data_IF_497974226345
#
_entry.id   IF_497974226345
#
_cell.length_a   1.000
_cell.length_b   1.000
_cell.length_c   1.000
_cell.angle_alpha   90.00
_cell.angle_beta   90.00
_cell.angle_gamma   90.00
#
_symmetry.space_group_name_H-M   'P 1'
#
loop_
_entity.id
_entity.type
_entity.pdbx_description
1 polymer ?
#
# COMPACT_ATOMS: atom_id res chain seq x y z
N UNK A 1 -21.02 11.14 -1.99
CA UNK A 1 -20.29 9.81 -1.46
C UNK A 1 -18.49 10.11 -2.18
N UNK A 2 -17.57 10.36 -1.63
CA UNK A 2 -16.27 10.51 -2.65
C UNK A 2 -16.28 9.11 -3.11
N UNK A 3 -15.09 8.96 -4.20
CA UNK A 3 -14.24 7.47 -4.25
C UNK A 3 -13.74 6.88 -3.43
N UNK A 4 -12.47 7.53 -2.34
CA UNK A 4 -12.49 7.07 -0.85
C UNK A 4 -13.43 6.06 -0.21
N UNK A 5 -14.54 6.69 0.09
CA UNK A 5 -15.73 6.59 0.80
C UNK A 5 -15.78 5.13 0.23
N UNK A 6 -16.74 5.39 -1.23
CA UNK A 6 -16.96 4.19 -1.86
C UNK A 6 -16.20 2.82 -2.11
N UNK A 7 -14.55 3.22 -2.11
CA UNK A 7 -13.94 2.13 -2.48
C UNK A 7 -13.83 1.69 -0.66
N UNK A 8 -13.98 1.98 0.48
CA UNK A 8 -14.11 1.52 1.52
C UNK A 8 -15.36 1.03 2.50
N UNK A 9 -16.18 0.80 1.41
CA UNK A 9 -17.73 0.41 1.37
C UNK A 9 -17.80 -1.48 0.82
N UNK A 10 -17.09 -0.97 -0.36
CA UNK A 10 -16.61 -2.26 -1.61
C UNK A 10 -15.49 -3.07 -0.60
N UNK A 11 -14.77 -2.28 -0.05
CA UNK A 11 -13.64 -3.47 0.77
C UNK A 11 -13.99 -3.94 1.81
N UNK A 12 -15.11 -3.19 2.66
CA UNK A 12 -15.58 -4.22 4.03
C UNK A 12 -16.69 -4.85 3.50
N UNK A 13 -17.25 -4.86 1.75
CA UNK A 13 -17.93 -6.04 1.18
C UNK A 13 -17.20 -7.31 0.71
N UNK A 14 -15.83 -7.15 0.92
CA UNK A 14 -14.57 -8.32 0.36
C UNK A 14 -14.36 -8.02 -1.22
N UNK A 15 -15.39 -7.00 -1.89
CA UNK A 15 -15.54 -6.61 -3.04
C UNK A 15 -14.02 -6.00 -3.54
N UNK A 16 -13.05 -6.70 -3.65
CA UNK A 16 -11.65 -6.05 -3.74
C UNK A 16 -11.19 -5.27 -4.95
N UNK A 17 -11.95 -6.26 -6.19
CA UNK A 17 -11.67 -5.18 -7.33
C UNK A 17 -12.45 -4.21 -7.56
N UNK A 18 -13.41 -3.73 -7.30
CA UNK A 18 -14.13 -2.93 -7.24
C UNK A 18 -13.66 -1.29 -6.55
N UNK A 19 -13.22 -1.76 -5.36
CA UNK A 19 -12.45 -1.33 -4.08
C UNK A 19 -11.04 -0.51 -4.84
N UNK A 20 -10.46 -1.46 -5.57
CA UNK A 20 -9.16 -1.14 -5.94
C UNK A 20 -9.54 -0.04 -7.33
N UNK A 21 -10.32 -0.35 -8.04
CA UNK A 21 -10.40 0.33 -9.44
C UNK A 21 -11.17 1.75 -9.06
N UNK A 22 -11.95 1.69 -7.65
CA UNK A 22 -12.55 3.03 -7.50
C UNK A 22 -10.98 4.03 -6.57
N UNK A 23 -10.12 3.26 -5.95
CA UNK A 23 -8.82 3.96 -4.68
C UNK A 23 -8.01 4.05 -6.33
N UNK A 24 -8.21 3.65 -7.70
CA UNK A 24 -6.70 3.62 -8.72
C UNK A 24 -7.18 4.99 -9.34
N UNK A 25 -8.41 5.28 -9.33
CA UNK A 25 -9.36 6.43 -10.31
C UNK A 25 -9.14 7.82 -8.83
N UNK A 26 -9.11 7.73 -7.89
CA UNK A 26 -8.95 8.37 -6.66
C UNK A 26 -7.27 8.75 -6.59
N UNK A 27 -6.36 7.74 -6.95
CA UNK A 27 -4.78 8.23 -6.86
C UNK A 27 -4.47 8.65 -8.00
N UNK A 28 -5.04 8.73 -9.37
CA UNK A 28 -5.11 9.33 -10.54
C UNK A 28 -5.31 10.78 -10.41
N UNK A 29 -6.62 10.99 -9.48
CA UNK A 29 -6.47 12.55 -9.50
C UNK A 29 -6.41 13.00 -8.47
N UNK A 30 -5.01 12.49 -7.80
CA UNK A 30 -3.67 13.28 -6.76
C UNK A 30 -5.19 13.49 -5.53
N UNK A 31 -6.51 12.51 -5.50
CA UNK A 31 -7.06 13.05 -4.28
C UNK A 31 -6.81 11.67 -3.26
N UNK A 32 -5.81 10.78 -2.47
CA UNK A 32 -5.60 9.95 -1.78
C UNK A 32 -4.65 10.80 -0.96
N UNK A 33 -5.09 11.02 0.56
CA UNK A 33 -4.01 11.67 1.63
C UNK A 33 -3.41 9.85 2.26
N UNK A 34 -2.48 9.97 3.01
CA UNK A 34 -1.47 9.07 3.62
C UNK A 34 -2.38 7.79 3.68
N UNK A 35 -3.54 8.22 4.71
CA UNK A 35 -4.72 6.98 4.85
C UNK A 35 -5.28 6.41 3.80
N UNK A 36 -5.61 7.32 2.46
CA UNK A 36 -6.28 6.19 1.78
C UNK A 36 -5.13 5.93 0.25
N UNK A 37 -3.55 6.13 0.31
CA UNK A 37 -2.74 5.04 -0.02
C UNK A 37 -2.23 4.51 0.90
N UNK A 38 -2.74 4.23 2.05
CA UNK A 38 -2.75 2.98 2.97
C UNK A 38 -3.68 1.86 2.38
N UNK A 39 -4.97 2.42 2.10
CA UNK A 39 -6.04 1.90 1.60
C UNK A 39 -6.04 1.39 0.56
N UNK A 40 -4.96 1.98 -0.53
CA UNK A 40 -4.71 1.68 -2.24
C UNK A 40 -3.80 0.59 -1.75
N UNK A 41 -3.04 0.63 -1.10
CA UNK A 41 -2.13 -0.56 -0.94
C UNK A 41 -2.73 -1.65 -0.63
N UNK A 42 -3.50 -1.60 0.55
CA UNK A 42 -4.10 -2.91 1.04
C UNK A 42 -5.22 -3.67 0.14
N UNK A 43 -5.76 -2.63 -0.15
CA UNK A 43 -6.77 -3.74 -1.59
C UNK A 43 -6.28 -3.80 -2.80
N UNK A 44 -5.23 -3.01 -2.82
CA UNK A 44 -4.37 -3.85 -4.48
C UNK A 44 -3.89 -4.73 -4.11
N UNK A 45 -3.08 -5.28 -2.71
CA UNK A 45 -2.81 -6.91 -2.13
C UNK A 45 -3.96 -7.61 -2.15
N UNK A 46 -5.10 -7.54 -2.02
CA UNK A 46 -6.23 -8.09 -1.60
C UNK A 46 -6.81 -8.59 -3.43
N UNK A 47 -6.51 -7.45 -4.12
CA UNK A 47 -7.17 -7.89 -5.75
C UNK A 47 -6.34 -8.53 -6.52
N UNK A 48 -4.89 -9.05 -5.93
CA UNK A 48 -3.25 -9.09 -6.88
C UNK A 48 -2.68 -8.37 -7.59
N UNK A 49 -2.96 -6.98 -6.95
CA UNK A 49 -2.14 -6.14 -7.66
C UNK A 49 -0.66 -5.89 -7.05
N UNK A 50 0.40 -6.68 -7.26
CA UNK A 50 0.98 -6.90 -6.17
C UNK A 50 2.19 -5.62 -6.41
N UNK A 51 2.26 -5.39 -7.22
CA UNK A 51 3.14 -4.34 -8.10
C UNK A 51 2.94 -2.94 -7.72
N UNK A 52 1.19 -2.72 -7.58
CA UNK A 52 0.62 -1.58 -7.25
C UNK A 52 0.95 -1.73 -5.42
N UNK A 53 0.69 -2.70 -4.82
CA UNK A 53 1.00 -2.13 -3.20
C UNK A 53 2.55 -2.15 -3.07
N UNK A 54 3.47 -2.89 -3.80
CA UNK A 54 4.84 -2.49 -3.26
C UNK A 54 5.14 -1.16 -3.81
N UNK A 55 4.69 -0.46 -4.72
CA UNK A 55 4.90 0.52 -4.98
C UNK A 55 4.46 1.98 -4.24
N UNK A 56 3.32 1.43 -3.64
CA UNK A 56 2.38 2.48 -3.08
C UNK A 56 3.14 2.24 -1.50
N UNK A 57 3.50 1.23 -1.32
CA UNK A 57 4.50 1.09 0.23
C UNK A 57 5.50 2.01 0.23
N UNK A 58 6.79 1.49 -1.11
CA UNK A 58 7.60 2.09 -1.05
C UNK A 58 7.51 3.80 -1.09
N UNK A 59 6.75 4.40 -1.62
CA UNK A 59 6.86 5.81 -2.26
C UNK A 59 6.30 6.10 -0.27
N UNK A 60 5.40 5.22 0.24
CA UNK A 60 5.08 5.87 1.40
C UNK A 60 5.99 5.59 2.52
N UNK A 61 6.68 5.01 2.09
CA UNK A 61 8.60 4.65 3.02
C UNK A 61 9.37 6.34 2.88
N UNK A 62 9.49 5.91 0.96
CA UNK A 62 10.42 7.56 1.21
C UNK A 62 9.50 8.78 1.11
N UNK A 63 8.42 8.80 1.54
CA UNK A 63 7.79 10.22 2.22
C UNK A 63 7.61 10.41 3.59
N UNK A 64 7.69 9.15 4.27
CA UNK A 64 8.12 8.99 5.46
C UNK A 64 9.12 9.36 6.08
N UNK A 65 10.32 9.15 5.32
CA UNK A 65 11.70 9.36 5.46
C UNK A 65 12.27 10.25 5.44
N UNK A 66 11.95 10.96 4.32
CA UNK A 66 12.13 12.54 3.57
C UNK A 66 11.39 13.54 5.03
N UNK A 67 10.05 12.83 5.97
CA UNK A 67 9.01 14.14 7.20
C UNK A 67 10.39 13.47 7.75
N UNK A 68 11.22 12.74 8.43
CA UNK A 68 11.74 12.38 9.32
C UNK A 68 10.71 11.17 10.24
N UNK A 69 9.69 11.02 9.82
CA UNK A 69 8.70 10.25 10.55
C UNK A 69 9.58 8.77 10.61
N UNK A 70 10.63 8.34 11.34
CA UNK A 70 11.20 6.74 11.40
C UNK A 70 9.81 6.17 11.61
N UNK A 71 9.35 6.09 12.68
CA UNK A 71 8.03 4.96 12.99
C UNK A 71 7.19 4.52 11.77
N UNK A 72 6.80 5.10 10.77
CA UNK A 72 6.20 5.46 9.46
C UNK A 72 7.00 5.05 8.26
N UNK A 73 8.05 5.42 8.34
CA UNK A 73 9.12 4.71 7.21
C UNK A 73 9.34 3.28 7.72
N UNK A 74 9.49 3.23 8.97
CA UNK A 74 9.52 1.58 9.21
C UNK A 74 8.40 0.81 8.93
N UNK A 75 7.09 1.14 9.53
CA UNK A 75 5.78 0.26 9.03
C UNK A 75 5.92 -0.21 7.80
N UNK A 76 5.85 1.05 6.85
CA UNK A 76 6.28 0.75 5.20
C UNK A 76 6.81 -0.12 4.46
N UNK A 77 8.26 0.09 5.30
CA UNK A 77 9.20 -0.61 4.97
C UNK A 77 8.66 -2.29 5.02
N UNK A 78 8.52 -2.71 6.57
CA UNK A 78 8.20 -4.08 7.05
C UNK A 78 6.43 -4.46 6.50
N UNK A 79 5.94 -3.76 5.95
CA UNK A 79 4.73 -4.14 4.71
C UNK A 79 5.45 -5.04 3.37
N UNK A 80 6.40 -3.78 2.82
CA UNK A 80 7.09 -4.33 1.65
C UNK A 80 7.71 -5.66 1.91
N UNK A 81 8.03 -5.76 3.20
CA UNK A 81 9.33 -6.70 3.14
C UNK A 81 8.26 -8.32 3.38
N UNK A 82 6.88 -7.71 4.12
CA UNK A 82 6.48 -8.83 4.61
C UNK A 82 5.52 -9.46 3.02
N UNK A 83 4.76 -8.60 2.08
CA UNK A 83 4.93 -8.89 0.57
C UNK A 83 5.48 -10.07 -0.12
N UNK A 84 7.06 -9.52 -0.39
CA UNK A 84 7.60 -9.92 -0.87
C UNK A 84 7.88 -11.29 -0.21
N UNK A 85 8.14 -11.91 1.01
CA UNK A 85 8.02 -12.97 1.80
C UNK A 85 7.26 -14.03 1.47
N UNK A 86 5.84 -13.34 1.53
CA UNK A 86 4.58 -14.38 1.37
C UNK A 86 4.59 -14.63 -0.54
N UNK A 87 4.59 -13.86 -0.97
CA UNK A 87 4.52 -14.11 -2.94
C UNK A 87 5.45 -14.45 -3.45
N UNK A 88 6.78 -14.15 -3.05
CA UNK A 88 8.13 -14.18 -4.07
C UNK A 88 9.23 -15.19 -3.05
N UNK A 89 8.92 -15.85 -1.70
CA UNK A 89 9.94 -16.66 -1.00
C UNK A 89 11.62 -15.97 -1.31
N UNK A 90 11.62 -14.72 -1.82
CA UNK A 90 13.19 -14.50 -2.48
C UNK A 90 13.60 -13.71 -1.15
N UNK A 91 14.21 -14.39 0.26
CA UNK A 91 14.70 -14.00 1.56
C UNK A 91 15.56 -12.48 1.07
N UNK A 92 16.50 -12.50 0.51
CA UNK A 92 17.08 -11.58 -0.05
C UNK A 92 16.91 -9.77 0.06
N UNK A 93 15.43 -9.70 -0.59
CA UNK A 93 14.31 -8.34 -1.10
C UNK A 93 14.10 -8.68 0.65
N UNK A 94 13.58 -9.45 1.03
CA UNK A 94 12.63 -8.93 2.43
C UNK A 94 14.10 -8.42 3.31
N UNK A 95 15.30 -9.15 3.47
CA UNK A 95 16.17 -8.49 4.62
C UNK A 95 16.64 -7.31 4.41
N UNK A 96 16.78 -6.98 2.81
CA UNK A 96 17.28 -5.86 2.71
C UNK A 96 15.80 -4.10 3.08
N UNK A 97 14.58 -5.04 2.59
CA UNK A 97 13.59 -4.21 3.45
C UNK A 97 13.93 -4.38 5.16
N UNK A 98 13.83 -5.24 5.33
CA UNK A 98 14.17 -5.32 7.59
C UNK A 98 14.97 -4.10 7.89
N UNK A 99 16.42 -4.47 7.64
CA UNK A 99 17.11 -3.56 7.26
C UNK A 99 17.12 -2.18 7.39
N UNK A 100 15.85 -1.33 6.93
CA UNK A 100 15.42 -0.31 6.31
C UNK A 100 14.43 0.20 7.44
N UNK A 101 13.88 -0.63 8.45
CA UNK A 101 12.69 -0.52 9.12
C UNK A 101 13.59 -0.39 10.67
#
# INVERSE_FOLDING_TARGET
>A
MSLVERAQVAARAGEWAEGYALLEEAHAAKQLDRAGLRLLAEVAYAAGHLDVTIDTWERMHADAARAGESVAAAEAAVRVAMHLLFDTALMAPVRGWLARA
#
